data_IF_222086348267
#
_entry.id   IF_222086348267
#
_cell.length_a   1.000
_cell.length_b   1.000
_cell.length_c   1.000
_cell.angle_alpha   90.00
_cell.angle_beta   90.00
_cell.angle_gamma   90.00
#
_symmetry.space_group_name_H-M   'P 1'
#
loop_
_entity.id
_entity.type
_entity.pdbx_description
1 polymer ?
#
# COMPACT_ATOMS: atom_id res chain seq x y z
N UNK A 1 23.99 -45.10 -20.48
CA UNK A 1 24.60 -44.33 -22.06
C UNK A 1 23.73 -42.75 -21.99
N UNK A 2 24.50 -42.44 -21.27
CA UNK A 2 24.87 -40.66 -21.75
C UNK A 2 24.44 -40.13 -22.41
N UNK A 3 24.13 -38.88 -22.01
CA UNK A 3 24.86 -37.55 -22.17
C UNK A 3 24.67 -36.96 -21.01
N UNK A 4 26.35 -36.07 -20.21
CA UNK A 4 26.78 -35.20 -20.53
C UNK A 4 27.05 -33.60 -20.15
N UNK A 5 27.86 -34.23 -19.32
CA UNK A 5 28.29 -32.58 -18.89
C UNK A 5 28.36 -31.41 -19.58
N UNK A 6 27.47 -30.32 -18.98
CA UNK A 6 28.04 -29.07 -19.32
C UNK A 6 27.75 -28.52 -17.86
N UNK A 7 28.86 -27.84 -17.25
CA UNK A 7 30.36 -26.89 -18.06
C UNK A 7 29.50 -25.70 -17.82
N UNK A 8 30.25 -25.15 -16.76
CA UNK A 8 30.13 -23.48 -16.06
C UNK A 8 30.39 -22.80 -17.33
N UNK A 9 28.79 -22.11 -17.67
CA UNK A 9 28.91 -20.87 -18.71
C UNK A 9 28.05 -19.29 -17.72
N UNK A 10 29.14 -18.93 -17.16
CA UNK A 10 29.17 -17.80 -16.65
C UNK A 10 28.82 -16.70 -17.63
N UNK A 11 29.40 -16.77 -18.67
CA UNK A 11 29.29 -16.03 -19.79
C UNK A 11 28.31 -15.40 -20.60
N UNK A 12 27.47 -16.15 -20.53
CA UNK A 12 26.15 -16.07 -21.87
C UNK A 12 24.79 -15.30 -20.64
N UNK A 13 25.04 -15.10 -19.62
CA UNK A 13 23.34 -14.86 -18.66
C UNK A 13 23.42 -13.52 -19.21
N UNK A 14 23.99 -12.33 -19.14
CA UNK A 14 23.25 -11.37 -19.32
C UNK A 14 21.80 -10.87 -19.96
N UNK A 15 22.95 -11.21 -21.74
CA UNK A 15 21.24 -11.26 -22.24
C UNK A 15 20.00 -11.78 -21.94
N UNK A 16 20.13 -12.99 -21.60
CA UNK A 16 19.57 -13.56 -21.09
C UNK A 16 18.13 -13.50 -19.86
N UNK A 17 18.82 -12.84 -18.89
CA UNK A 17 18.58 -12.08 -17.81
C UNK A 17 17.61 -10.84 -17.85
N UNK A 18 18.21 -9.51 -18.88
CA UNK A 18 17.27 -9.06 -19.06
C UNK A 18 16.61 -8.85 -19.67
N UNK A 19 16.49 -9.73 -20.64
CA UNK A 19 15.26 -10.31 -21.93
C UNK A 19 14.12 -10.97 -20.74
N UNK A 20 14.28 -11.38 -19.23
CA UNK A 20 12.98 -11.69 -18.55
C UNK A 20 13.08 -10.77 -17.37
N UNK A 21 13.99 -9.61 -17.54
CA UNK A 21 12.58 -8.62 -16.63
C UNK A 21 11.62 -7.71 -17.68
N UNK A 22 11.95 -7.83 -18.99
CA UNK A 22 10.73 -7.17 -19.76
C UNK A 22 9.46 -7.57 -20.23
N UNK A 23 8.48 -7.70 -20.51
CA UNK A 23 7.55 -8.20 -21.05
C UNK A 23 7.66 -8.80 -22.28
N UNK A 24 7.44 -10.06 -22.13
CA UNK A 24 7.78 -10.86 -23.62
C UNK A 24 6.42 -11.01 -24.66
N UNK A 25 6.45 -11.17 -25.82
CA UNK A 25 5.77 -11.76 -26.71
C UNK A 25 4.24 -12.26 -26.36
N UNK A 26 4.85 -12.74 -25.37
CA UNK A 26 3.36 -13.67 -24.70
C UNK A 26 2.04 -12.85 -23.83
N UNK A 27 2.94 -12.25 -23.25
CA UNK A 27 2.49 -11.19 -22.24
C UNK A 27 1.37 -10.23 -23.11
N UNK A 28 2.89 -9.43 -24.24
CA UNK A 28 1.91 -8.72 -25.57
C UNK A 28 0.61 -9.43 -25.97
N UNK A 29 0.82 -10.58 -25.83
CA UNK A 29 -0.36 -11.26 -26.80
C UNK A 29 -1.56 -11.39 -26.16
N UNK A 30 -1.05 -11.65 -24.43
CA UNK A 30 -2.35 -11.58 -23.76
C UNK A 30 -3.08 -10.28 -23.05
N UNK A 31 -2.35 -9.04 -23.53
CA UNK A 31 -2.97 -7.86 -23.07
C UNK A 31 -3.65 -7.62 -24.39
N UNK A 32 -3.26 -7.95 -25.54
CA UNK A 32 -3.97 -7.45 -26.53
C UNK A 32 -5.61 -8.65 -26.62
N UNK A 33 -5.72 -9.71 -26.32
CA UNK A 33 -6.73 -10.38 -26.05
C UNK A 33 -8.39 -9.65 -25.90
N UNK A 34 -8.26 -9.03 -24.70
CA UNK A 34 -9.63 -7.95 -24.25
C UNK A 34 -8.53 -6.48 -23.51
N UNK A 35 -8.28 -5.93 -24.00
CA UNK A 35 -7.72 -4.68 -23.95
C UNK A 35 -8.87 -3.79 -23.46
N UNK A 36 -10.22 -3.76 -23.47
CA UNK A 36 -11.47 -2.85 -23.03
C UNK A 36 -11.45 -3.38 -21.26
N UNK A 37 -11.64 -4.52 -21.09
CA UNK A 37 -11.92 -5.04 -20.10
C UNK A 37 -10.86 -5.20 -19.29
N UNK A 38 -9.25 -4.90 -19.58
CA UNK A 38 -8.32 -4.75 -18.52
C UNK A 38 -8.23 -3.30 -18.13
N UNK A 39 -8.29 -2.26 -19.00
CA UNK A 39 -8.54 -0.63 -19.00
C UNK A 39 -9.46 -0.73 -18.00
N UNK A 40 -10.97 -1.51 -18.00
CA UNK A 40 -12.04 -1.01 -17.03
C UNK A 40 -11.37 -1.49 -15.48
N UNK A 41 -10.81 -3.12 -15.79
CA UNK A 41 -10.46 -2.55 -14.55
C UNK A 41 -9.17 -2.24 -13.68
N UNK A 42 -8.22 -1.66 -14.60
CA UNK A 42 -7.36 -0.90 -14.23
C UNK A 42 -7.53 0.16 -13.81
N UNK A 43 -8.64 0.44 -14.56
CA UNK A 43 -9.36 2.09 -14.01
C UNK A 43 -10.52 1.72 -12.98
N UNK A 44 -10.79 1.04 -12.68
CA UNK A 44 -11.70 0.38 -11.22
C UNK A 44 -10.51 0.06 -9.87
N UNK A 45 -9.78 -0.08 -10.23
CA UNK A 45 -8.30 -0.26 -9.02
C UNK A 45 -7.92 0.68 -8.90
N UNK A 46 -7.25 1.97 -9.95
CA UNK A 46 -6.66 3.09 -9.74
C UNK A 46 -7.41 4.25 -8.95
N UNK A 47 -9.33 4.07 -9.21
CA UNK A 47 -9.87 4.77 -8.96
C UNK A 47 -10.03 4.18 -6.78
N UNK A 48 -9.92 2.76 -6.50
CA UNK A 48 -10.01 2.23 -5.50
C UNK A 48 -8.83 2.67 -4.96
N UNK A 49 -7.54 2.92 -5.54
CA UNK A 49 -6.25 2.63 -4.33
C UNK A 49 -5.81 4.26 -4.65
N UNK A 50 -6.34 5.27 -5.28
CA UNK A 50 -6.49 6.80 -5.01
C UNK A 50 -6.43 7.64 -3.80
N UNK A 51 -7.20 6.71 -3.02
CA UNK A 51 -7.90 7.57 -1.73
C UNK A 51 -7.09 6.75 -0.33
N UNK A 52 -6.49 5.74 -0.80
CA UNK A 52 -5.28 4.84 -0.05
C UNK A 52 -4.02 5.84 -0.14
N UNK A 53 -3.50 5.93 -1.55
CA UNK A 53 -2.22 6.31 -1.69
C UNK A 53 -2.47 7.71 -0.78
N UNK A 54 -3.16 8.18 -1.25
CA UNK A 54 -3.71 10.11 -0.29
C UNK A 54 -3.32 9.67 1.18
N UNK A 55 -4.45 8.96 1.64
CA UNK A 55 -3.97 8.52 3.00
C UNK A 55 -2.48 8.01 3.49
N UNK A 56 -2.05 6.89 2.81
CA UNK A 56 -0.75 6.77 3.55
C UNK A 56 0.47 7.72 2.90
N UNK A 57 0.62 8.99 2.34
CA UNK A 57 1.05 9.81 2.14
C UNK A 57 0.97 10.82 3.07
N UNK A 58 0.05 11.17 3.36
CA UNK A 58 -0.20 12.23 4.75
C UNK A 58 -0.09 11.17 5.93
N UNK A 59 -0.24 10.34 6.36
CA UNK A 59 -0.08 9.99 7.36
C UNK A 59 1.23 9.59 7.75
N UNK A 60 2.53 8.83 5.94
CA UNK A 60 3.48 9.26 6.71
C UNK A 60 4.56 10.38 6.67
N UNK A 61 3.50 11.66 7.04
CA UNK A 61 4.23 13.20 7.07
C UNK A 61 4.54 13.61 5.68
N UNK A 62 4.67 12.94 4.95
CA UNK A 62 5.50 13.42 3.89
C UNK A 62 4.36 14.37 2.96
N UNK A 63 2.96 14.12 3.02
CA UNK A 63 1.94 14.73 2.36
C UNK A 63 1.21 14.00 1.45
N UNK A 64 -0.01 14.46 0.57
CA UNK A 64 -1.06 13.85 -0.09
C UNK A 64 -0.20 13.79 -1.60
N UNK A 65 0.88 14.58 -1.77
CA UNK A 65 1.63 14.43 -3.08
C UNK A 65 2.43 13.40 -2.88
N UNK A 66 3.30 13.23 -2.10
CA UNK A 66 4.15 12.15 -1.97
C UNK A 66 3.52 10.82 -2.51
N UNK A 67 2.33 10.43 -1.84
CA UNK A 67 1.31 9.07 -1.86
C UNK A 67 1.22 9.33 -3.28
N UNK A 68 0.95 9.84 -3.78
CA UNK A 68 0.42 9.93 -5.41
C UNK A 68 1.61 9.60 -6.04
N UNK A 69 2.46 10.47 -5.94
CA UNK A 69 3.95 10.13 -7.03
C UNK A 69 4.39 8.59 -7.05
N UNK A 70 4.38 8.25 -5.50
CA UNK A 70 4.73 6.70 -5.22
C UNK A 70 4.05 5.78 -5.72
N UNK A 71 2.37 5.87 -6.00
CA UNK A 71 1.72 4.92 -6.36
C UNK A 71 1.93 4.92 -8.03
N UNK A 72 1.69 6.37 -8.75
CA UNK A 72 2.52 6.29 -10.47
C UNK A 72 3.60 5.52 -10.55
N UNK A 73 4.64 6.24 -9.68
CA UNK A 73 5.73 5.56 -10.18
C UNK A 73 6.06 4.10 -9.59
N UNK A 74 5.58 3.56 -8.79
CA UNK A 74 5.75 2.31 -8.18
C UNK A 74 4.61 1.49 -9.49
N UNK A 75 3.95 1.72 -9.50
CA UNK A 75 2.02 1.19 -10.80
C UNK A 75 3.11 1.22 -11.95
N UNK A 76 3.80 2.22 -12.64
CA UNK A 76 4.30 1.90 -14.00
C UNK A 76 5.62 0.86 -13.43
N UNK A 77 6.87 1.42 -12.91
CA UNK A 77 7.69 0.39 -12.77
C UNK A 77 7.10 -1.29 -12.88
N UNK A 78 6.31 -1.07 -11.47
CA UNK A 78 5.60 -2.78 -11.57
C UNK A 78 4.74 -3.18 -12.44
N UNK A 79 4.80 -2.49 -13.50
CA UNK A 79 3.52 -3.17 -14.61
C UNK A 79 4.31 -3.62 -15.51
N UNK A 80 5.76 -2.88 -15.69
CA UNK A 80 7.07 -3.59 -16.54
C UNK A 80 7.63 -4.34 -16.11
N UNK A 81 8.26 -4.56 -14.90
CA UNK A 81 9.17 -5.26 -14.37
C UNK A 81 9.03 -6.57 -13.42
N UNK A 82 7.41 -5.95 -13.11
CA UNK A 82 6.96 -7.25 -12.12
C UNK A 82 6.38 -8.42 -12.31
N UNK A 83 6.50 -8.97 -11.04
CA UNK A 83 6.65 -10.97 -11.52
C UNK A 83 4.96 -11.45 -11.82
N UNK A 84 3.97 -10.45 -11.78
CA UNK A 84 2.37 -11.07 -11.71
C UNK A 84 2.33 -10.05 -12.69
N UNK A 85 0.78 -10.28 -13.40
CA UNK A 85 -0.17 -9.84 -14.50
C UNK A 85 -1.03 -9.63 -13.50
N UNK A 86 -1.45 -9.37 -12.46
CA UNK A 86 -2.25 -9.04 -11.42
C UNK A 86 -1.69 -8.46 -10.32
N UNK A 87 -0.63 -7.91 -10.37
CA UNK A 87 -0.45 -7.04 -9.57
C UNK A 87 -0.70 -6.15 -9.37
N UNK A 88 -0.60 -5.48 -8.33
CA UNK A 88 -0.95 -3.85 -8.27
C UNK A 88 0.35 -3.04 -7.03
N UNK A 89 1.08 -2.02 -7.41
CA UNK A 89 2.44 -1.49 -6.52
C UNK A 89 1.53 -0.31 -6.26
N UNK A 90 2.20 0.32 -5.30
CA UNK A 90 1.94 1.26 -4.81
C UNK A 90 2.45 1.64 -3.09
N UNK A 91 2.00 2.49 -2.20
CA UNK A 91 2.26 2.95 -0.96
C UNK A 91 1.33 1.97 -0.23
N UNK A 92 1.94 1.65 0.65
CA UNK A 92 1.22 0.77 1.39
C UNK A 92 0.88 1.15 3.07
N UNK A 93 0.03 0.42 3.72
CA UNK A 93 0.12 1.44 5.25
C UNK A 93 1.11 0.58 5.86
N UNK A 94 1.98 -0.54 5.66
CA UNK A 94 3.02 -1.34 6.52
C UNK A 94 4.34 -0.31 6.84
N UNK A 95 4.23 0.40 5.51
CA UNK A 95 5.42 1.00 5.10
C UNK A 95 5.31 2.26 5.68
N UNK A 96 4.16 3.12 5.69
CA UNK A 96 3.78 4.22 6.04
C UNK A 96 4.04 4.28 7.35
N UNK A 97 3.56 3.19 8.47
CA UNK A 97 4.11 2.94 9.71
C UNK A 97 5.40 3.29 10.21
N UNK A 98 6.28 2.35 9.58
CA UNK A 98 7.87 2.02 9.26
C UNK A 98 8.21 3.23 8.88
N UNK A 99 7.73 4.52 8.21
CA UNK A 99 8.22 5.45 7.83
C UNK A 99 8.15 6.77 8.73
N UNK A 100 6.70 6.74 9.25
CA UNK A 100 6.49 7.99 10.37
C UNK A 100 7.77 8.03 11.06
N UNK A 101 8.44 7.19 11.76
CA UNK A 101 9.26 7.95 12.87
C UNK A 101 10.41 8.60 12.73
N UNK A 102 10.99 7.77 10.95
CA UNK A 102 11.78 7.97 10.00
C UNK A 102 11.78 9.78 9.86
N UNK A 103 10.42 10.06 9.62
CA UNK A 103 9.69 11.38 8.96
C UNK A 103 9.72 12.72 10.13
N UNK A 104 9.44 11.90 11.25
CA UNK A 104 9.33 12.45 12.72
C UNK A 104 10.93 13.13 12.93
N UNK A 105 11.58 12.15 13.15
CA UNK A 105 12.87 12.44 13.72
C UNK A 105 14.32 13.07 12.77
N UNK A 106 13.71 12.47 10.95
CA UNK A 106 15.00 12.95 9.92
C UNK A 106 14.34 14.00 8.80
N UNK A 107 13.07 14.12 8.87
CA UNK A 107 12.41 14.95 7.96
C UNK A 107 11.65 14.37 6.95
N UNK A 108 11.42 14.52 5.61
CA UNK A 108 11.26 14.24 4.74
C UNK A 108 12.41 13.65 4.02
N UNK A 109 13.46 14.72 3.67
CA UNK A 109 14.78 14.03 3.16
C UNK A 109 15.29 13.07 4.05
N UNK A 110 15.28 12.15 5.14
CA UNK A 110 15.75 11.27 5.59
C UNK A 110 14.59 9.95 5.35
N UNK A 111 13.63 10.21 4.96
CA UNK A 111 12.49 9.28 3.82
C UNK A 111 13.14 9.02 3.06
N UNK A 112 13.48 10.42 2.11
CA UNK A 112 13.67 10.18 0.59
C UNK A 112 15.35 8.86 1.07
N UNK A 113 16.01 9.11 1.78
CA UNK A 113 17.31 8.49 1.86
C UNK A 113 17.15 7.19 2.29
N UNK A 114 16.37 6.53 3.22
CA UNK A 114 16.22 5.67 3.63
C UNK A 114 15.26 4.37 2.50
N UNK A 115 14.47 5.11 1.57
CA UNK A 115 13.60 4.50 0.25
C UNK A 115 15.05 4.34 -0.37
N UNK A 116 15.62 5.31 -0.79
CA UNK A 116 16.51 4.79 -1.90
C UNK A 116 17.60 4.31 -1.23
N UNK A 117 18.42 4.19 0.26
CA UNK A 117 19.46 2.98 0.31
C UNK A 117 18.04 1.29 0.66
N UNK A 118 16.97 1.46 0.91
CA UNK A 118 16.64 -0.18 0.87
C UNK A 118 16.07 0.04 -0.82
N UNK A 119 15.56 1.08 -1.89
CA UNK A 119 15.92 0.46 -3.13
C UNK A 119 17.15 -0.40 -3.61
N UNK A 120 18.46 0.13 -3.45
CA UNK A 120 19.36 -0.48 -3.68
C UNK A 120 20.06 -1.70 -2.64
N UNK A 121 19.57 -1.99 -1.41
CA UNK A 121 19.52 -3.14 -1.36
C UNK A 121 18.27 -4.43 -1.38
N UNK A 122 17.49 -4.07 -2.13
CA UNK A 122 16.24 -4.39 -2.61
C UNK A 122 17.13 -4.89 -3.82
N UNK A 123 17.77 -3.99 -4.72
CA UNK A 123 18.34 -4.30 -5.86
C UNK A 123 19.52 -5.58 -5.83
N UNK A 124 20.19 -5.39 -5.10
CA UNK A 124 21.38 -6.27 -4.16
C UNK A 124 20.57 -7.57 -4.38
N UNK A 125 20.37 -7.51 -3.24
CA UNK A 125 19.09 -8.93 -2.92
C UNK A 125 18.58 -9.52 -3.82
N UNK A 126 17.91 -8.89 -5.04
CA UNK A 126 17.17 -9.39 -6.45
C UNK A 126 18.66 -10.11 -7.77
N UNK A 127 19.58 -9.50 -7.60
CA UNK A 127 21.17 -10.02 -7.96
C UNK A 127 21.11 -11.44 -7.39
N UNK A 128 21.63 -11.07 -6.25
CA UNK A 128 21.84 -12.69 -5.18
C UNK A 128 20.92 -13.52 -5.40
N UNK A 129 19.48 -13.01 -6.05
CA UNK A 129 18.13 -14.17 -6.16
C UNK A 129 17.30 -14.61 -4.66
N UNK A 130 18.23 -13.58 -3.97
CA UNK A 130 17.42 -14.07 -2.22
C UNK A 130 15.64 -13.87 -2.49
N UNK A 131 15.56 -13.03 -3.50
CA UNK A 131 13.73 -13.13 -3.29
C UNK A 131 13.23 -14.72 -3.44
N UNK A 132 14.29 -15.91 -3.90
CA UNK A 132 13.99 -17.14 -3.75
C UNK A 132 13.48 -17.47 -2.19
N UNK A 133 14.34 -17.23 -1.10
CA UNK A 133 13.99 -17.70 0.36
C UNK A 133 13.01 -17.22 1.10
N UNK A 134 12.02 -16.07 0.39
CA UNK A 134 10.42 -16.02 0.67
C UNK A 134 9.92 -17.10 0.93
N UNK A 135 10.01 -18.10 -0.05
CA UNK A 135 9.48 -19.20 -0.26
C UNK A 135 9.19 -19.88 1.69
N UNK A 136 10.60 -20.06 2.44
CA UNK A 136 10.88 -20.37 3.31
C UNK A 136 9.70 -20.04 4.12
N UNK A 137 9.13 -18.96 4.52
CA UNK A 137 8.66 -18.15 5.47
C UNK A 137 7.60 -19.10 5.54
N UNK A 138 7.27 -19.35 6.70
CA UNK A 138 6.20 -20.46 7.59
C UNK A 138 5.17 -19.23 7.48
N UNK A 139 3.58 -19.70 6.76
CA UNK A 139 2.36 -19.13 6.63
C UNK A 139 2.07 -18.74 7.93
N UNK A 140 2.04 -19.33 9.16
CA UNK A 140 1.59 -18.67 10.40
C UNK A 140 2.82 -17.04 10.78
N UNK A 141 4.37 -17.03 10.05
CA UNK A 141 4.52 -15.69 10.11
C UNK A 141 3.77 -15.00 9.25
N UNK A 142 3.56 -15.08 8.06
CA UNK A 142 3.22 -13.98 7.59
C UNK A 142 1.73 -13.49 7.67
N UNK A 143 0.79 -14.41 8.04
CA UNK A 143 -0.51 -13.94 8.29
C UNK A 143 -0.35 -13.48 10.07
N UNK A 144 0.75 -13.63 11.08
CA UNK A 144 1.15 -12.60 12.48
C UNK A 144 1.57 -11.60 11.76
N UNK A 145 2.17 -11.60 10.46
CA UNK A 145 2.51 -10.16 10.34
C UNK A 145 1.48 -9.10 9.28
N UNK A 146 1.13 -9.80 9.21
CA UNK A 146 -0.24 -9.24 8.27
C UNK A 146 -0.96 -8.75 9.36
N UNK A 147 -1.78 -10.09 10.52
CA UNK A 147 -2.55 -9.64 11.51
C UNK A 147 -1.97 -8.30 12.15
N UNK A 148 -0.58 -8.63 12.26
CA UNK A 148 0.25 -7.52 13.31
C UNK A 148 -0.05 -5.42 12.53
N UNK A 149 0.03 -5.95 11.41
CA UNK A 149 0.05 -4.46 10.63
C UNK A 149 -1.39 -3.69 10.53
N UNK A 150 -2.20 -4.94 10.23
CA UNK A 150 -3.50 -4.55 10.47
C UNK A 150 -4.16 -4.06 12.17
N UNK A 151 -3.93 -4.67 12.46
CA UNK A 151 -3.98 -4.23 14.12
C UNK A 151 -3.33 -2.62 14.59
N UNK A 152 -2.27 -2.27 13.70
CA UNK A 152 -1.92 -1.29 13.83
C UNK A 152 -2.34 0.04 13.04
N UNK A 153 -2.54 -0.62 11.58
CA UNK A 153 -3.28 0.49 11.29
C UNK A 153 -4.96 1.04 11.87
N UNK A 154 -5.74 -0.09 12.31
CA UNK A 154 -6.74 -0.11 13.43
C UNK A 154 -6.48 0.89 14.21
N UNK A 155 -5.53 0.94 15.22
CA UNK A 155 -5.11 1.96 16.22
C UNK A 155 -4.93 3.18 15.92
N UNK A 156 -4.02 3.84 14.61
CA UNK A 156 -3.58 4.59 14.23
C UNK A 156 -4.87 5.18 13.78
N UNK A 157 -5.99 4.61 13.70
CA UNK A 157 -7.63 4.93 13.03
C UNK A 157 -7.92 5.74 14.33
N UNK A 158 -7.67 5.10 15.48
CA UNK A 158 -8.90 5.23 17.05
C UNK A 158 -8.82 6.67 17.18
N UNK A 159 -7.89 7.63 17.09
CA UNK A 159 -8.17 9.04 17.79
C UNK A 159 -9.12 9.83 16.47
N UNK A 160 -8.98 9.95 15.11
CA UNK A 160 -9.86 10.38 13.68
C UNK A 160 -11.02 9.77 13.80
N UNK A 161 -11.23 8.37 14.70
CA UNK A 161 -12.50 8.04 15.15
C UNK A 161 -13.47 8.32 15.96
N UNK A 162 -12.43 8.83 16.77
CA UNK A 162 -13.05 9.42 18.16
C UNK A 162 -13.68 10.72 18.03
N UNK A 163 -12.79 11.63 17.26
CA UNK A 163 -12.79 13.17 17.04
C UNK A 163 -11.18 13.70 17.83
N UNK A 164 -10.74 12.96 18.19
CA UNK A 164 -9.26 13.39 18.90
C UNK A 164 -8.19 13.62 18.59
N UNK A 165 -7.61 14.64 18.85
CA UNK A 165 -6.41 15.19 18.53
C UNK A 165 -5.32 13.76 18.39
N UNK A 166 -5.06 13.38 17.78
CA UNK A 166 -3.62 12.40 18.34
C UNK A 166 -2.55 13.16 19.01
N UNK A 167 -2.25 13.02 20.32
CA UNK A 167 -0.91 13.11 20.87
C UNK A 167 0.60 12.46 20.43
N UNK A 168 1.49 13.07 19.85
CA UNK A 168 2.47 12.41 18.61
C UNK A 168 2.79 11.60 20.25
N UNK A 169 3.07 10.28 19.42
CA UNK A 169 4.20 9.39 19.99
C UNK A 169 4.62 7.98 18.96
N UNK A 170 5.78 7.72 20.03
CA UNK A 170 6.03 6.58 18.81
C UNK A 170 5.78 5.18 19.31
N UNK A 171 4.60 4.89 20.21
CA UNK A 171 3.93 4.19 20.62
C UNK A 171 2.71 3.73 19.95
N UNK A 172 2.50 3.36 18.84
CA UNK A 172 0.38 3.91 18.06
C UNK A 172 -0.19 2.84 19.48
N UNK A 173 -0.28 1.87 20.08
CA UNK A 173 -1.02 1.58 21.43
C UNK A 173 -1.18 2.73 22.38
N UNK A 174 -0.36 3.40 22.71
CA UNK A 174 -0.53 4.03 23.54
C UNK A 174 -1.46 5.33 23.32
N UNK A 175 -0.83 5.91 21.81
CA UNK A 175 -1.68 6.91 21.50
C UNK A 175 -3.04 7.00 21.02
N UNK A 176 -3.29 5.15 21.16
CA UNK A 176 -5.06 4.66 21.16
C UNK A 176 -5.83 4.83 22.13
N UNK A 177 -4.46 4.38 23.54
CA UNK A 177 -5.63 4.55 24.46
C UNK A 177 -5.83 6.03 25.27
N UNK A 178 -4.80 6.90 25.38
CA UNK A 178 -4.72 8.18 25.35
C UNK A 178 -6.20 8.69 24.57
N UNK A 179 -6.06 8.76 23.23
CA UNK A 179 -7.59 8.84 22.63
C UNK A 179 -8.65 8.76 23.39
N UNK A 180 -8.87 7.63 23.65
CA UNK A 180 -10.00 6.66 24.65
C UNK A 180 -10.42 7.43 25.87
N UNK A 181 -9.28 7.37 26.60
CA UNK A 181 -9.14 8.33 27.89
C UNK A 181 -9.33 9.62 27.48
N UNK A 182 -9.22 10.66 26.40
CA UNK A 182 -9.67 12.00 26.11
C UNK A 182 -10.94 11.77 25.75
N UNK A 183 -11.86 11.26 24.88
CA UNK A 183 -12.86 10.48 24.50
C UNK A 183 -13.97 10.93 26.07
N UNK A 184 -13.27 9.82 26.78
CA UNK A 184 -14.10 9.37 28.22
C UNK A 184 -14.63 10.86 28.70
N UNK A 185 -13.56 11.42 28.93
CA UNK A 185 -13.49 13.23 29.47
C UNK A 185 -14.25 14.05 28.58
N UNK A 186 -14.42 14.06 27.50
CA UNK A 186 -14.85 14.96 26.36
C UNK A 186 -15.30 13.98 24.99
N UNK A 187 -16.51 13.71 25.15
CA UNK A 187 -16.83 12.56 24.09
C UNK A 187 -17.44 13.79 22.71
N UNK A 188 -17.18 13.26 21.55
CA UNK A 188 -17.76 14.02 20.69
C UNK A 188 -18.55 12.58 20.00
N UNK A 189 -19.78 12.47 20.49
CA UNK A 189 -20.37 11.65 19.49
C UNK A 189 -20.87 11.83 18.50
N UNK A 190 -20.35 13.17 17.52
CA UNK A 190 -20.39 13.22 16.31
C UNK A 190 -19.59 12.98 15.46
N UNK A 191 -18.71 12.70 15.67
CA UNK A 191 -17.46 12.11 15.43
C UNK A 191 -17.46 10.94 15.17
N UNK A 192 -17.76 10.02 16.48
CA UNK A 192 -18.05 9.04 15.96
C UNK A 192 -19.02 8.38 15.73
N UNK A 193 -20.39 8.81 15.44
CA UNK A 193 -21.42 8.54 14.88
C UNK A 193 -21.54 8.54 13.30
N UNK A 194 -20.56 9.44 12.34
CA UNK A 194 -19.92 9.58 11.44
C UNK A 194 -19.09 8.28 11.08
N UNK A 195 -17.92 8.04 11.79
CA UNK A 195 -17.10 6.84 11.82
C UNK A 195 -17.87 5.41 11.60
N UNK A 196 -18.73 5.41 12.76
CA UNK A 196 -19.24 4.16 12.62
C UNK A 196 -20.52 4.45 11.56
N UNK A 197 -21.05 5.16 11.04
CA UNK A 197 -21.78 5.18 9.69
C UNK A 197 -20.90 5.08 8.96
N UNK A 198 -19.91 5.64 8.29
CA UNK A 198 -18.46 5.09 7.25
C UNK A 198 -18.83 3.73 7.60
N UNK A 199 -18.29 2.55 8.56
CA UNK A 199 -17.96 1.49 8.40
C UNK A 199 -19.19 0.93 8.40
N UNK A 200 -20.43 0.95 9.00
CA UNK A 200 -21.45 0.51 8.67
C UNK A 200 -21.62 0.62 6.96
N UNK A 201 -22.06 1.81 6.61
CA UNK A 201 -22.45 1.68 5.05
C UNK A 201 -20.68 1.22 3.65
N UNK A 202 -19.60 0.93 4.41
CA UNK A 202 -18.57 0.52 3.94
C UNK A 202 -19.02 -1.72 3.70
N UNK A 203 -19.24 -1.98 4.60
CA UNK A 203 -19.58 -3.53 5.24
C UNK A 203 -21.10 -3.92 4.87
N UNK A 204 -21.98 -3.03 4.74
CA UNK A 204 -23.02 -3.51 3.94
C UNK A 204 -23.08 -3.03 2.38
N UNK A 205 -22.93 -2.16 2.06
CA UNK A 205 -22.58 -1.38 0.76
C UNK A 205 -21.78 -2.68 -0.43
N UNK A 206 -20.65 -2.84 0.42
CA UNK A 206 -19.16 -3.09 -0.35
C UNK A 206 -20.18 -5.02 -0.50
N UNK A 207 -20.80 -5.69 0.54
CA UNK A 207 -21.53 -7.11 0.47
C UNK A 207 -22.82 -6.84 -0.51
N UNK A 208 -23.83 -5.51 -0.61
CA UNK A 208 -24.94 -5.53 -1.81
C UNK A 208 -23.90 -5.17 -3.26
N UNK A 209 -23.28 -4.47 -3.56
CA UNK A 209 -23.09 -3.70 -4.57
C UNK A 209 -21.38 -3.61 -5.34
N UNK A 210 -20.25 -4.86 -4.99
CA UNK A 210 -19.37 -5.01 -4.62
C UNK A 210 -18.44 -4.12 -5.93
N UNK A 211 -19.33 -3.92 -7.16
CA UNK A 211 -18.58 -3.35 -8.29
C UNK A 211 -18.52 -1.38 -7.82
N UNK A 212 -19.07 -1.34 -6.96
CA UNK A 212 -19.45 0.15 -6.89
C UNK A 212 -17.90 0.75 -5.62
N UNK A 213 -17.52 2.11 -6.00
CA UNK A 213 -16.19 2.16 -5.26
C UNK A 213 -16.41 3.16 -3.87
N UNK A 214 -17.09 2.45 -2.96
CA UNK A 214 -17.71 3.07 -1.82
C UNK A 214 -16.97 3.60 -0.97
N UNK A 215 -15.52 4.05 -1.12
CA UNK A 215 -14.53 4.67 -0.51
C UNK A 215 -14.67 6.12 -0.92
N UNK A 216 -14.47 6.17 -2.36
CA UNK A 216 -14.76 6.89 -3.10
C UNK A 216 -15.74 7.80 -3.08
N UNK A 217 -17.45 7.34 -3.06
CA UNK A 217 -18.33 7.83 -2.71
C UNK A 217 -18.26 8.57 -1.32
N UNK A 218 -17.45 8.17 -0.12
CA UNK A 218 -17.92 8.05 1.18
C UNK A 218 -16.96 9.58 1.09
N UNK A 219 -15.50 9.51 0.41
CA UNK A 219 -14.64 11.01 0.29
C UNK A 219 -15.36 12.13 -0.26
N UNK A 220 -16.57 11.71 -1.16
CA UNK A 220 -16.68 12.52 -2.62
C UNK A 220 -18.27 13.31 -1.52
N UNK A 221 -18.88 11.89 -1.32
CA UNK A 221 -20.12 13.24 -0.17
C UNK A 221 -19.78 13.60 0.92
N UNK A 222 -18.58 13.01 1.61
CA UNK A 222 -18.01 14.00 2.71
C UNK A 222 -17.62 15.42 2.37
N UNK A 223 -16.99 15.36 1.70
CA UNK A 223 -16.19 16.49 0.53
C UNK A 223 -17.41 17.69 0.49
N UNK A 224 -18.45 17.27 -0.39
CA UNK A 224 -19.90 18.02 -0.55
C UNK A 224 -20.17 18.69 0.61
N UNK A 225 -20.80 17.52 1.90
CA UNK A 225 -21.41 18.15 3.16
C UNK A 225 -20.54 18.99 3.63
N UNK A 226 -19.04 18.66 3.90
CA UNK A 226 -18.09 20.23 4.14
C UNK A 226 -17.85 21.31 3.69
N UNK A 227 -18.22 21.35 2.38
CA UNK A 227 -18.44 22.47 1.27
C UNK A 227 -19.41 22.94 1.43
N UNK A 228 -20.82 22.31 1.02
CA UNK A 228 -21.57 23.26 1.54
C UNK A 228 -22.30 23.94 3.38
N UNK A 229 -21.59 22.98 4.15
CA UNK A 229 -22.20 22.98 5.59
C UNK A 229 -21.12 24.16 6.29
N UNK A 230 -19.72 24.90 5.29
CA UNK A 230 -18.50 25.60 6.17
C UNK A 230 -17.93 24.99 7.28
#
# INVERSE_FOLDING_TARGET
MTRVARGVTVGLARGALLRRLLPGRADVARMRRRPGRDLLAGLTVAVVALPLALGFGVASGLGASAGLATAIVAGAVAAIFGGSNLQVSGPTGAMTVGLVPIAHRHGAAGVLTVGLLAGILLLGLAFLRAGRAVRYVPVPVVEGFTAGIAAVIFLQQVPAALGVHARGGDKVALVAWDAVVDFAHRPDWTALAIAAGVVVSMLVGSRRWPTVPFSLLAVAVATIVVAVGG
#
